data_IF_563017265636
#
_entry.id   IF_563017265636
#
_cell.length_a   1.000
_cell.length_b   1.000
_cell.length_c   1.000
_cell.angle_alpha   90.00
_cell.angle_beta   90.00
_cell.angle_gamma   90.00
#
_symmetry.space_group_name_H-M   'P 1'
#
loop_
_entity.id
_entity.type
_entity.pdbx_description
1 polymer ?
#
# COMPACT_ATOMS: atom_id res chain seq x y z
N UNK A 1 17.03 -7.82 -10.89
CA UNK A 1 18.19 -6.95 -11.19
C UNK A 1 19.46 -7.45 -10.72
N UNK A 2 20.94 -7.11 -11.09
CA UNK A 2 21.90 -7.17 -10.44
C UNK A 2 22.19 -6.25 -9.15
N UNK A 3 22.98 -6.59 -8.01
CA UNK A 3 22.91 -5.50 -7.22
C UNK A 3 23.99 -4.58 -7.73
N UNK A 4 24.99 -4.54 -8.97
CA UNK A 4 25.26 -3.34 -10.11
C UNK A 4 24.09 -2.86 -10.15
N UNK A 5 23.69 -3.10 -11.06
CA UNK A 5 22.24 -1.96 -11.69
C UNK A 5 21.47 -1.51 -10.82
N UNK A 6 21.29 -2.29 -9.45
CA UNK A 6 20.84 -1.30 -8.49
C UNK A 6 21.38 0.01 -8.30
N UNK A 7 22.58 0.04 -8.11
CA UNK A 7 23.42 1.32 -7.37
C UNK A 7 23.98 1.87 -8.85
N UNK A 8 23.91 1.74 -10.06
CA UNK A 8 24.14 2.94 -11.29
C UNK A 8 22.72 4.03 -10.72
N UNK A 9 23.56 4.96 -10.78
CA UNK A 9 22.85 6.34 -11.16
C UNK A 9 22.35 7.49 -12.19
N UNK A 10 22.22 6.25 -13.60
CA UNK A 10 21.85 6.67 -14.71
C UNK A 10 20.30 6.74 -15.00
N UNK A 11 19.51 7.52 -15.62
CA UNK A 11 18.63 7.64 -16.08
C UNK A 11 18.08 5.92 -17.16
N UNK A 12 19.51 5.45 -17.40
CA UNK A 12 19.18 4.04 -17.93
C UNK A 12 18.53 3.27 -16.96
N UNK A 13 18.32 3.15 -15.69
CA UNK A 13 17.74 2.16 -15.01
C UNK A 13 16.05 2.61 -15.47
N UNK A 14 16.22 4.11 -15.00
CA UNK A 14 14.78 3.87 -15.11
C UNK A 14 13.68 3.82 -16.45
N UNK A 15 14.86 3.94 -18.25
CA UNK A 15 14.26 3.62 -19.10
C UNK A 15 14.63 2.20 -18.73
N UNK A 16 15.07 1.09 -18.51
CA UNK A 16 15.03 -0.35 -18.33
C UNK A 16 14.20 -0.78 -17.71
N UNK A 17 13.15 0.06 -16.37
CA UNK A 17 12.34 -0.29 -15.86
C UNK A 17 11.15 0.28 -16.40
N UNK A 18 10.71 1.72 -17.17
CA UNK A 18 10.01 1.56 -18.07
C UNK A 18 9.89 0.51 -19.21
N UNK A 19 10.96 0.19 -19.75
CA UNK A 19 10.75 -1.13 -21.23
C UNK A 19 10.10 -2.44 -20.74
N UNK A 20 10.82 -2.65 -19.27
CA UNK A 20 10.29 -4.01 -18.82
C UNK A 20 8.94 -3.97 -18.40
N UNK A 21 8.55 -2.78 -17.59
CA UNK A 21 6.99 -2.64 -17.41
C UNK A 21 5.72 -2.06 -18.85
N UNK A 22 6.48 -1.49 -20.02
CA UNK A 22 5.69 -1.58 -20.78
C UNK A 22 5.12 -2.56 -21.47
N UNK A 23 6.52 -3.50 -21.74
CA UNK A 23 6.42 -4.90 -22.54
C UNK A 23 5.28 -5.55 -21.52
N UNK A 24 4.66 -6.91 -22.45
CA UNK A 24 3.87 -7.76 -22.03
C UNK A 24 4.63 -8.90 -21.18
N UNK A 25 4.41 -8.98 -19.89
CA UNK A 25 4.74 -10.35 -19.27
C UNK A 25 4.51 -11.82 -20.16
N UNK A 26 5.36 -12.62 -20.40
CA UNK A 26 5.15 -13.52 -21.12
C UNK A 26 4.22 -15.04 -20.95
N UNK A 27 4.10 -14.54 -19.51
CA UNK A 27 3.45 -15.97 -18.32
C UNK A 27 2.15 -15.89 -18.32
N UNK A 28 1.94 -14.21 -18.38
CA UNK A 28 0.58 -14.12 -18.25
C UNK A 28 -1.02 -13.90 -19.46
N UNK A 29 -1.46 -15.07 -19.02
CA UNK A 29 -2.54 -15.16 -19.88
C UNK A 29 -3.38 -13.43 -20.22
N UNK A 30 -3.42 -12.87 -19.42
CA UNK A 30 -3.83 -11.12 -19.49
C UNK A 30 -3.18 -10.60 -20.61
N UNK A 31 -3.84 -10.00 -21.62
CA UNK A 31 -3.56 -9.06 -22.79
C UNK A 31 -3.12 -7.36 -22.04
N UNK A 32 -3.22 -7.53 -20.56
CA UNK A 32 -2.82 -5.65 -20.40
C UNK A 32 -1.09 -5.72 -19.89
N UNK A 33 -1.09 -4.78 -20.65
CA UNK A 33 0.48 -3.85 -20.08
C UNK A 33 -0.06 -3.42 -18.85
N UNK A 34 1.24 -2.85 -18.04
CA UNK A 34 0.99 -2.02 -17.00
C UNK A 34 0.60 -1.12 -17.05
N UNK A 35 -0.18 -0.12 -16.59
CA UNK A 35 -1.06 0.80 -16.71
C UNK A 35 -0.26 1.92 -17.07
N UNK A 36 0.74 2.38 -16.08
CA UNK A 36 1.94 3.80 -16.19
C UNK A 36 2.78 3.35 -15.96
N UNK A 37 4.13 2.58 -16.94
CA UNK A 37 5.20 2.04 -16.88
C UNK A 37 5.95 3.29 -16.82
N UNK A 38 6.19 4.34 -17.44
CA UNK A 38 7.31 5.32 -17.02
C UNK A 38 6.98 6.29 -16.26
N UNK A 39 5.77 6.28 -15.03
CA UNK A 39 5.52 6.98 -14.28
C UNK A 39 5.98 6.02 -12.78
N UNK A 40 6.08 4.98 -12.77
CA UNK A 40 6.12 4.05 -12.18
C UNK A 40 7.82 4.35 -12.37
N UNK A 41 8.44 3.87 -13.55
CA UNK A 41 9.68 3.41 -13.71
C UNK A 41 10.42 4.96 -12.97
N UNK A 42 10.14 6.36 -12.97
CA UNK A 42 10.54 7.45 -12.32
C UNK A 42 10.58 7.31 -10.93
N UNK A 43 9.18 6.52 -10.38
CA UNK A 43 8.98 6.34 -8.64
C UNK A 43 9.90 5.48 -8.02
N UNK A 44 10.07 4.47 -8.87
CA UNK A 44 11.38 3.27 -8.48
C UNK A 44 12.88 3.99 -8.83
N UNK A 45 12.76 4.92 -9.42
CA UNK A 45 13.92 5.77 -9.83
C UNK A 45 14.42 6.38 -8.24
N UNK A 46 13.64 6.74 -8.33
CA UNK A 46 13.38 8.02 -7.02
C UNK A 46 13.49 7.10 -5.58
N UNK A 47 12.50 6.12 -5.58
CA UNK A 47 12.85 5.81 -4.05
C UNK A 47 13.91 4.65 -4.25
N UNK A 48 14.59 4.42 -5.48
CA UNK A 48 16.25 3.61 -4.77
C UNK A 48 16.77 4.62 -4.58
N UNK A 49 16.96 6.29 -4.92
CA UNK A 49 17.75 6.97 -4.69
C UNK A 49 17.49 7.70 -3.06
N UNK A 50 16.30 7.56 -2.20
CA UNK A 50 16.32 7.43 -1.12
C UNK A 50 16.51 6.22 -0.23
N UNK A 51 16.47 5.17 -0.88
CA UNK A 51 17.07 4.06 0.06
C UNK A 51 18.49 3.91 -0.08
N UNK A 52 18.97 4.51 -0.75
CA UNK A 52 20.76 4.34 -0.44
C UNK A 52 21.03 5.56 0.03
N UNK A 53 20.41 6.58 0.16
CA UNK A 53 20.75 7.51 1.21
C UNK A 53 20.14 7.43 2.42
N UNK A 54 19.21 6.72 2.72
CA UNK A 54 18.59 6.42 4.12
C UNK A 54 18.14 4.91 3.89
N UNK A 55 18.50 3.84 5.09
CA UNK A 55 17.81 2.22 4.96
C UNK A 55 16.53 2.13 5.28
N UNK A 56 15.58 1.34 4.66
CA UNK A 56 13.96 1.27 5.35
C UNK A 56 14.47 0.68 6.75
N UNK A 57 15.13 0.15 7.26
CA UNK A 57 14.98 -0.03 8.70
C UNK A 57 15.12 0.59 9.79
N UNK A 58 15.82 1.76 9.37
CA UNK A 58 16.08 3.10 10.40
C UNK A 58 14.51 4.03 10.32
N UNK A 59 14.00 3.65 9.14
CA UNK A 59 12.54 4.54 9.17
C UNK A 59 11.10 3.36 9.81
N UNK A 60 11.75 2.35 9.87
CA UNK A 60 11.13 1.74 10.84
C UNK A 60 11.21 1.77 12.40
N UNK A 61 12.37 2.23 12.87
CA UNK A 61 12.89 2.26 14.28
C UNK A 61 11.29 2.11 15.15
N UNK A 62 11.70 1.46 16.18
CA UNK A 62 10.53 1.36 17.13
C UNK A 62 9.78 2.54 17.52
N UNK A 63 8.87 3.32 16.88
CA UNK A 63 7.73 4.36 17.69
C UNK A 63 6.59 3.65 17.58
N UNK A 64 6.17 4.32 19.72
CA UNK A 64 5.39 3.93 20.09
C UNK A 64 4.01 4.75 18.99
N UNK A 65 4.20 5.65 18.04
CA UNK A 65 3.05 6.06 17.22
C UNK A 65 3.51 5.44 15.60
N UNK A 66 1.90 4.23 15.19
CA UNK A 66 2.07 3.50 13.94
C UNK A 66 1.77 4.86 12.67
N UNK A 67 0.90 5.46 13.31
CA UNK A 67 0.50 6.68 12.16
C UNK A 67 1.35 7.36 11.91
N UNK A 68 2.35 7.99 12.66
CA UNK A 68 3.35 8.75 12.37
C UNK A 68 4.35 8.16 11.49
N UNK A 69 4.75 6.48 11.83
CA UNK A 69 5.49 5.86 11.11
C UNK A 69 4.94 5.74 9.49
N UNK A 70 4.07 5.72 9.58
CA UNK A 70 3.41 5.85 8.29
C UNK A 70 3.19 6.91 7.55
N UNK A 71 2.66 7.99 7.94
CA UNK A 71 3.38 9.27 7.70
C UNK A 71 4.03 9.51 6.35
N UNK A 72 5.51 9.48 7.64
CA UNK A 72 6.78 9.70 7.26
C UNK A 72 6.97 8.87 5.95
N UNK A 73 7.11 7.24 5.72
CA UNK A 73 6.87 6.43 4.62
C UNK A 73 6.10 7.25 3.27
N UNK A 74 4.92 7.47 3.46
CA UNK A 74 4.32 8.09 2.58
C UNK A 74 5.03 9.62 2.16
N UNK A 75 5.58 10.53 2.80
CA UNK A 75 6.09 11.22 2.47
C UNK A 75 7.30 11.26 1.99
N UNK A 76 7.99 10.21 2.17
CA UNK A 76 10.05 9.76 2.31
C UNK A 76 9.24 9.52 1.03
N UNK A 77 9.14 8.11 0.69
CA UNK A 77 8.94 7.28 -0.17
C UNK A 77 7.77 7.82 -1.99
N UNK A 78 8.44 7.71 -2.47
CA UNK A 78 8.25 7.99 -3.77
C UNK A 78 7.22 7.16 -4.48
N UNK A 79 5.96 7.57 -4.88
CA UNK A 79 5.06 6.35 -5.23
C UNK A 79 4.35 5.80 -4.15
N UNK A 80 4.90 5.32 -3.33
CA UNK A 80 4.10 5.04 -1.97
C UNK A 80 2.63 5.50 -1.16
N UNK A 81 1.94 5.14 -1.41
CA UNK A 81 0.55 6.03 -0.53
C UNK A 81 0.11 5.10 1.24
N UNK A 82 -0.61 6.13 1.39
CA UNK A 82 -1.13 5.53 2.44
C UNK A 82 -1.08 4.26 2.47
N UNK A 83 -1.91 3.67 1.85
CA UNK A 83 -2.57 2.11 1.71
C UNK A 83 -1.42 1.13 1.56
N UNK A 84 -0.22 1.33 0.70
CA UNK A 84 0.68 1.08 0.73
C UNK A 84 1.85 0.28 1.90
N UNK A 85 1.66 1.64 2.19
CA UNK A 85 2.52 1.95 3.57
C UNK A 85 2.22 1.38 4.90
N UNK A 86 0.87 0.97 4.94
CA UNK A 86 0.01 0.57 5.85
C UNK A 86 0.18 -1.11 5.90
N UNK A 87 0.18 -1.49 4.09
CA UNK A 87 0.48 -2.69 4.10
C UNK A 87 1.71 -2.86 4.50
N UNK A 88 2.88 -2.47 4.18
CA UNK A 88 3.95 -2.56 4.28
C UNK A 88 4.13 -3.10 5.90
N UNK A 89 3.97 -2.09 6.73
CA UNK A 89 4.29 -1.95 8.02
C UNK A 89 3.33 -3.78 8.72
N UNK A 90 2.34 -3.84 8.70
CA UNK A 90 2.08 -4.96 8.49
C UNK A 90 2.64 -6.26 8.07
N UNK A 91 2.78 -5.93 7.16
CA UNK A 91 3.85 -6.97 6.50
C UNK A 91 4.80 -7.61 7.06
N UNK A 92 5.87 -6.39 7.33
CA UNK A 92 7.11 -6.97 7.84
C UNK A 92 6.88 -6.58 9.48
N UNK A 93 5.52 -6.56 9.95
CA UNK A 93 5.55 -7.15 11.32
C UNK A 93 5.83 -6.04 12.39
N UNK A 94 6.10 -4.60 11.88
CA UNK A 94 6.25 -3.41 12.50
C UNK A 94 4.90 -2.37 13.12
N UNK A 95 3.70 -2.92 12.53
CA UNK A 95 2.56 -2.16 13.84
C UNK A 95 1.17 -3.14 12.71
N UNK A 96 0.31 -3.75 13.60
CA UNK A 96 -1.18 -3.86 13.99
C UNK A 96 -1.73 -2.66 13.48
N UNK A 97 -1.70 -1.48 14.23
CA UNK A 97 -2.63 -0.62 14.95
C UNK A 97 -3.22 0.38 13.77
N UNK A 98 -2.93 -0.09 12.31
CA UNK A 98 -2.82 0.53 11.56
C UNK A 98 -3.70 -0.25 10.46
N UNK A 99 -4.88 0.61 9.89
CA UNK A 99 -5.79 -0.66 8.80
C UNK A 99 -4.65 -0.26 7.17
N UNK A 100 -5.65 -1.13 6.35
CA UNK A 100 -5.14 -1.48 5.15
C UNK A 100 -6.64 -1.27 4.68
N UNK A 101 -7.00 0.14 3.81
CA UNK A 101 -8.45 0.31 3.68
C UNK A 101 -8.27 0.06 2.14
N UNK A 102 -8.47 -1.35 1.75
CA UNK A 102 -9.06 -1.78 0.25
C UNK A 102 -9.79 -1.56 -0.32
N UNK A 103 -10.34 -1.67 -1.11
CA UNK A 103 -11.73 -2.27 -2.09
C UNK A 103 -12.95 -2.81 -1.26
N UNK A 104 -12.50 -3.81 -0.47
CA UNK A 104 -12.88 -4.57 0.36
C UNK A 104 -13.76 -4.39 1.66
N UNK A 105 -12.09 -4.12 2.34
CA UNK A 105 -12.92 -3.38 3.36
C UNK A 105 -13.83 -2.61 2.90
N UNK A 106 -13.48 -1.38 2.89
CA UNK A 106 -14.46 -0.12 2.07
C UNK A 106 -16.10 -0.53 1.92
N UNK A 107 -15.77 -1.30 1.35
CA UNK A 107 -17.00 -1.93 0.96
C UNK A 107 -17.65 -2.62 1.72
N UNK A 108 -16.58 -3.36 2.61
CA UNK A 108 -17.79 -4.26 4.16
C UNK A 108 -18.25 -2.80 5.00
N UNK A 109 -17.62 -1.86 5.31
CA UNK A 109 -17.74 -0.47 5.82
C UNK A 109 -19.05 0.17 5.59
N UNK A 110 -19.20 0.04 4.11
CA UNK A 110 -20.33 0.94 3.76
C UNK A 110 -21.66 0.21 3.55
N UNK A 111 -21.53 -1.24 3.72
CA UNK A 111 -22.32 -2.44 3.30
C UNK A 111 -23.37 -2.40 5.02
N UNK A 112 -22.24 -1.93 6.15
CA UNK A 112 -23.15 -2.15 7.07
C UNK A 112 -22.91 -0.53 7.93
N UNK A 113 -23.09 0.48 6.63
CA UNK A 113 -23.92 1.48 6.81
C UNK A 113 -22.81 2.74 7.83
N UNK A 114 -21.36 2.54 7.98
CA UNK A 114 -20.87 3.00 9.00
C UNK A 114 -20.01 3.80 7.65
N UNK A 115 -19.82 3.85 6.60
CA UNK A 115 -19.07 4.50 5.56
C UNK A 115 -19.82 4.83 4.56
N UNK A 116 -20.01 6.31 3.77
CA UNK A 116 -20.70 6.40 3.29
C UNK A 116 -19.71 7.12 1.55
N UNK A 117 -18.27 6.46 2.15
CA UNK A 117 -17.48 7.46 1.20
C UNK A 117 -17.01 5.99 0.13
N UNK A 118 -16.72 6.50 -1.43
CA UNK A 118 -15.91 5.73 -2.16
C UNK A 118 -14.34 5.21 -2.27
N UNK A 119 -14.12 4.52 -2.30
CA UNK A 119 -12.82 4.43 -2.36
C UNK A 119 -11.85 5.73 -3.12
N UNK A 120 -12.01 6.31 -4.24
CA UNK A 120 -11.31 7.05 -4.64
C UNK A 120 -11.66 8.46 -3.90
N UNK A 121 -12.13 8.57 -2.76
CA UNK A 121 -12.05 9.54 -1.49
C UNK A 121 -11.55 9.30 -0.67
N UNK A 122 -10.76 8.06 -0.36
CA UNK A 122 -9.59 7.52 0.28
C UNK A 122 -8.32 7.90 0.15
N UNK A 123 -8.03 8.53 -0.82
CA UNK A 123 -6.33 8.48 -1.95
C UNK A 123 -5.63 9.29 -0.91
N UNK A 124 -5.64 10.35 -0.37
CA UNK A 124 -4.68 11.42 0.34
C UNK A 124 -4.39 10.78 1.90
N UNK A 125 -3.29 11.14 2.59
CA UNK A 125 -3.18 10.61 3.83
C UNK A 125 -4.41 11.25 5.26
N UNK A 126 -4.77 12.60 4.89
CA UNK A 126 -5.83 12.92 5.84
C UNK A 126 -7.36 12.70 5.47
N UNK A 127 -7.48 11.88 4.33
CA UNK A 127 -8.91 10.90 4.19
C UNK A 127 -8.44 9.73 4.45
N UNK A 128 -7.61 9.23 4.24
CA UNK A 128 -7.04 8.22 4.71
C UNK A 128 -7.46 7.71 6.44
N UNK A 129 -6.78 8.56 7.23
CA UNK A 129 -6.60 8.77 8.61
C UNK A 129 -7.76 8.72 9.27
N UNK A 130 -8.57 9.64 8.48
CA UNK A 130 -10.36 10.39 8.77
C UNK A 130 -11.08 8.64 9.04
N UNK A 131 -10.81 7.97 7.37
CA UNK A 131 -11.76 6.83 7.19
C UNK A 131 -11.18 5.31 8.26
N UNK A 132 -10.12 5.73 8.50
CA UNK A 132 -9.38 4.57 9.59
C UNK A 132 -9.68 4.63 10.94
N UNK A 133 -9.88 5.94 11.35
CA UNK A 133 -10.84 5.93 12.88
C UNK A 133 -12.23 5.33 13.01
N UNK A 134 -12.62 5.13 11.78
CA UNK A 134 -13.82 4.35 11.97
C UNK A 134 -14.11 2.72 11.84
N UNK A 135 -12.73 2.63 11.29
CA UNK A 135 -12.36 1.18 11.21
C UNK A 135 -11.86 0.90 12.54
N UNK A 136 -10.95 2.01 13.40
CA UNK A 136 -10.19 1.67 14.40
C UNK A 136 -11.79 1.35 15.51
N UNK A 137 -12.31 2.65 15.51
CA UNK A 137 -13.47 2.42 16.50
C UNK A 137 -14.27 0.91 16.51
N UNK A 138 -14.78 0.35 15.61
CA UNK A 138 -14.95 -0.80 14.74
C UNK A 138 -14.32 -2.12 15.78
N UNK A 139 -13.06 -1.79 15.12
CA UNK A 139 -12.01 -3.11 15.90
C UNK A 139 -12.06 -2.93 17.23
N UNK A 140 -11.81 -2.10 18.16
CA UNK A 140 -12.08 -1.84 19.47
C UNK A 140 -13.05 -2.88 19.73
N UNK A 141 -14.51 -2.12 19.22
CA UNK A 141 -15.74 -3.03 19.50
C UNK A 141 -15.37 -4.68 19.79
N UNK A 142 -15.05 -4.91 18.40
CA UNK A 142 -14.46 -6.37 18.37
C UNK A 142 -13.38 -6.86 19.51
N UNK A 143 -12.67 -6.38 20.05
CA UNK A 143 -11.73 -6.50 20.70
C UNK A 143 -10.46 -6.95 20.23
N UNK A 144 -10.17 -6.29 18.97
CA UNK A 144 -8.97 -6.91 17.83
C UNK A 144 -8.57 -5.43 17.53
N UNK A 145 -7.13 -5.76 17.20
CA UNK A 145 -6.14 -4.52 16.44
C UNK A 145 -7.14 -4.37 14.99
N UNK A 146 -7.12 -3.52 14.20
CA UNK A 146 -7.62 -3.12 13.17
C UNK A 146 -6.97 -4.08 12.36
N UNK A 147 -5.18 -4.02 12.31
CA UNK A 147 -4.64 -4.63 11.14
C UNK A 147 -4.94 -6.38 11.11
N UNK A 148 -5.34 -6.84 11.91
CA UNK A 148 -5.91 -8.11 11.93
C UNK A 148 -7.63 -8.14 11.81
N UNK A 149 -8.05 -7.20 11.73
CA UNK A 149 -9.61 -7.20 11.54
C UNK A 149 -9.96 -6.77 9.92
N UNK A 150 -9.23 -5.68 9.36
CA UNK A 150 -8.85 -5.33 7.94
C UNK A 150 -8.67 -6.94 7.25
N UNK A 151 -7.65 -7.55 7.58
CA UNK A 151 -7.54 -9.10 7.09
C UNK A 151 -8.74 -10.20 6.98
N UNK A 152 -9.27 -9.97 8.06
CA UNK A 152 -10.72 -10.79 8.42
C UNK A 152 -11.43 -10.73 7.54
N UNK A 153 -11.71 -9.24 7.43
CA UNK A 153 -12.89 -8.69 6.29
C UNK A 153 -12.57 -8.69 5.13
N UNK A 154 -11.32 -8.78 4.77
CA UNK A 154 -10.54 -9.00 2.83
C UNK A 154 -11.11 -10.57 2.87
N UNK A 155 -10.15 -11.08 3.78
CA UNK A 155 -10.83 -13.03 3.35
C UNK A 155 -12.42 -12.75 2.88
N UNK A 156 -12.96 -12.55 3.95
CA UNK A 156 -14.50 -12.61 4.18
C UNK A 156 -15.19 -12.23 2.91
N UNK A 157 -14.89 -10.95 2.54
CA UNK A 157 -15.77 -10.16 1.38
C UNK A 157 -15.14 -10.49 0.32
N UNK A 158 -13.86 -11.25 -0.54
CA UNK A 158 -13.10 -11.79 -1.10
C UNK A 158 -14.28 -13.00 -1.68
N UNK A 159 -14.32 -14.24 -0.43
CA UNK A 159 -15.13 -15.48 -0.30
C UNK A 159 -16.65 -14.81 -0.40
N UNK A 160 -17.23 -14.23 0.12
CA UNK A 160 -18.44 -14.13 -0.47
C UNK A 160 -18.40 -13.72 -2.41
N UNK A 161 -17.87 -12.88 -2.72
CA UNK A 161 -17.61 -12.43 -4.12
C UNK A 161 -17.66 -13.51 -4.85
N UNK A 162 -17.07 -14.82 -4.78
CA UNK A 162 -16.60 -15.39 -5.47
C UNK A 162 -17.64 -16.87 -5.42
N UNK A 163 -18.63 -16.66 -4.19
CA UNK A 163 -20.10 -17.19 -4.05
C UNK A 163 -20.94 -16.48 -4.54
N UNK A 164 -20.80 -15.70 -5.57
CA UNK A 164 -21.74 -14.66 -6.02
C UNK A 164 -21.56 -15.09 -7.55
N UNK A 165 -20.42 -14.87 -7.82
CA UNK A 165 -20.10 -15.29 -9.55
C UNK A 165 -20.44 -16.93 -10.25
#
# INVERSE_FOLDING_TARGET
LSDERWRSRDNAFENEVADHLANRFPTSASKSSYRFPSLRARQLAQLRTVLQAEPLSSRLAPSCDARRVRAKLVQDLPGIGPKQASMFMRNVGASYDVAILDVHVLSFFQRIGLLTVSGSAVSTLKTYEKTETVANAYAVRCGHPVGYLDWAIWITMRAAKELEA
#
